data_IF_379469424784
#
_entry.id   IF_379469424784
#
_cell.length_a   1.000
_cell.length_b   1.000
_cell.length_c   1.000
_cell.angle_alpha   90.00
_cell.angle_beta   90.00
_cell.angle_gamma   90.00
#
_symmetry.space_group_name_H-M   'P 1'
#
loop_
_entity.id
_entity.type
_entity.pdbx_description
1 polymer ?
#
# COMPACT_ATOMS: atom_id res chain seq x y z
N UNK A 1 -10.50 4.60 12.91
CA UNK A 1 -10.55 5.56 11.96
C UNK A 1 -10.21 5.32 10.71
N UNK A 2 -10.51 5.49 9.33
CA UNK A 2 -10.61 4.96 8.36
C UNK A 2 -9.19 6.23 7.88
N UNK A 3 -8.37 5.33 6.99
CA UNK A 3 -6.77 6.25 6.45
C UNK A 3 -7.43 7.29 5.12
N UNK A 4 -8.46 6.33 4.75
CA UNK A 4 -8.89 6.82 3.51
C UNK A 4 -9.68 8.29 3.61
N UNK A 5 -9.20 8.86 2.69
CA UNK A 5 -10.22 10.48 2.32
C UNK A 5 -10.54 10.55 1.09
N UNK A 6 -10.99 11.86 1.01
CA UNK A 6 -11.52 12.48 -0.55
C UNK A 6 -11.70 11.32 -1.61
N UNK A 7 -13.36 10.67 -0.94
CA UNK A 7 -13.68 9.66 -1.64
C UNK A 7 -14.07 9.55 -2.88
N UNK A 8 -13.98 9.34 -4.06
CA UNK A 8 -14.43 8.97 -4.96
C UNK A 8 -15.25 7.58 -5.47
N UNK A 9 -16.34 7.61 -5.81
CA UNK A 9 -17.02 6.65 -6.24
C UNK A 9 -16.50 5.71 -7.80
N UNK A 10 -16.46 4.46 -7.93
CA UNK A 10 -15.52 4.53 -9.64
C UNK A 10 -16.47 2.84 -9.82
N UNK A 11 -16.73 2.85 -10.97
CA UNK A 11 -16.89 2.00 -11.83
C UNK A 11 -15.63 0.97 -12.33
N UNK A 12 -14.58 0.58 -11.42
CA UNK A 12 -13.42 0.29 -11.43
C UNK A 12 -13.72 -1.26 -12.11
N UNK A 13 -12.30 -2.06 -12.28
CA UNK A 13 -11.93 -3.43 -13.43
C UNK A 13 -12.09 -4.19 -11.69
N UNK A 14 -11.55 -5.42 -11.81
CA UNK A 14 -12.30 -6.63 -11.13
C UNK A 14 -10.16 -7.07 -10.69
N UNK A 15 -10.51 -7.30 -9.59
CA UNK A 15 -9.08 -7.65 -8.94
C UNK A 15 -9.10 -9.34 -8.55
N UNK A 16 -8.63 -9.92 -8.77
CA UNK A 16 -8.43 -11.21 -8.36
C UNK A 16 -7.29 -11.46 -6.91
N UNK A 17 -7.60 -12.59 -5.67
CA UNK A 17 -7.00 -12.44 -4.62
C UNK A 17 -6.48 -13.92 -4.19
N UNK A 18 -5.72 -13.93 -4.17
CA UNK A 18 -5.09 -15.98 -3.95
C UNK A 18 -5.87 -16.62 -4.86
N UNK A 19 -5.62 -16.39 -6.08
CA UNK A 19 -6.87 -17.58 -6.85
C UNK A 19 -7.76 -17.63 -6.80
N UNK A 20 -8.78 -16.75 -6.38
CA UNK A 20 -10.37 -16.59 -6.32
C UNK A 20 -10.61 -16.01 -7.32
N UNK A 21 -11.44 -16.98 -8.24
CA UNK A 21 -11.89 -16.47 -9.71
C UNK A 21 -12.94 -15.38 -9.69
N UNK A 22 -13.79 -15.05 -8.58
CA UNK A 22 -14.51 -14.36 -8.73
C UNK A 22 -14.07 -12.67 -8.26
N UNK A 23 -13.21 -13.10 -7.60
CA UNK A 23 -12.57 -11.34 -7.41
C UNK A 23 -13.24 -10.14 -6.46
N UNK A 24 -12.83 -9.22 -6.30
CA UNK A 24 -13.32 -8.23 -6.12
C UNK A 24 -13.09 -6.81 -7.07
N UNK A 25 -14.44 -6.07 -7.16
CA UNK A 25 -14.59 -4.79 -7.72
C UNK A 25 -13.54 -3.85 -7.25
N UNK A 26 -12.91 -3.11 -8.11
CA UNK A 26 -13.16 -1.75 -7.78
C UNK A 26 -13.92 -0.52 -7.59
N UNK A 27 -14.67 -0.25 -6.23
CA UNK A 27 -15.64 0.84 -5.99
C UNK A 27 -15.41 2.14 -5.75
N UNK A 28 -14.22 2.27 -5.41
CA UNK A 28 -13.93 3.43 -4.51
C UNK A 28 -12.14 3.91 -4.70
N UNK A 29 -11.92 4.66 -5.03
CA UNK A 29 -10.74 5.23 -4.54
C UNK A 29 -10.50 6.56 -3.73
N UNK A 30 -9.74 6.67 -3.17
CA UNK A 30 -9.40 7.63 -1.85
C UNK A 30 -8.13 8.47 -1.96
N UNK A 31 -7.06 9.25 -1.51
CA UNK A 31 -6.33 9.49 -0.45
C UNK A 31 -5.71 8.97 1.09
N UNK A 32 -4.57 8.48 0.67
CA UNK A 32 -4.02 8.27 2.57
C UNK A 32 -3.01 8.89 2.01
N UNK A 33 -3.21 9.57 3.84
CA UNK A 33 -1.91 10.34 4.08
C UNK A 33 -1.60 9.85 5.31
N UNK A 34 -0.25 9.51 5.69
CA UNK A 34 0.71 9.04 6.50
C UNK A 34 1.74 9.98 7.27
N UNK A 35 1.82 11.12 6.59
CA UNK A 35 3.25 11.46 6.89
C UNK A 35 4.53 11.30 5.89
N UNK A 36 4.62 9.42 6.43
CA UNK A 36 6.01 9.04 5.56
C UNK A 36 5.77 8.27 4.36
N UNK A 37 4.32 8.34 4.00
CA UNK A 37 4.07 7.27 2.63
C UNK A 37 2.46 8.14 1.90
N UNK A 38 2.28 8.99 1.45
CA UNK A 38 1.11 8.88 1.06
C UNK A 38 0.22 8.43 -0.30
N UNK A 39 -0.50 8.26 -0.59
CA UNK A 39 -1.17 7.74 -1.90
C UNK A 39 -2.44 8.24 -2.41
N UNK A 40 -2.27 8.99 -3.41
CA UNK A 40 -3.64 10.14 -3.95
C UNK A 40 -4.64 9.08 -4.73
N UNK A 41 -4.13 7.85 -5.06
CA UNK A 41 -5.45 7.02 -5.37
C UNK A 41 -5.01 5.54 -4.75
N UNK A 42 -5.41 5.46 -3.88
CA UNK A 42 -5.56 4.14 -3.21
C UNK A 42 -6.59 3.77 -3.43
N UNK A 43 -6.55 2.23 -3.80
CA UNK A 43 -8.52 1.49 -4.41
C UNK A 43 -8.97 0.63 -3.32
N UNK A 44 -9.95 1.21 -3.40
CA UNK A 44 -10.77 -0.06 -1.96
C UNK A 44 -11.72 -1.14 -2.55
N UNK A 45 -11.46 -2.27 -2.44
CA UNK A 45 -12.41 -3.78 -3.46
C UNK A 45 -13.38 -3.86 -2.29
N UNK A 46 -14.48 -3.43 -2.87
CA UNK A 46 -15.78 -3.71 -2.06
C UNK A 46 -16.18 -5.76 -1.12
N UNK A 47 -15.39 -6.48 -1.82
CA UNK A 47 -15.91 -7.91 -1.95
C UNK A 47 -14.81 -8.38 -0.64
N UNK A 48 -13.29 -7.53 -1.25
CA UNK A 48 -12.13 -8.28 -0.49
C UNK A 48 -12.32 -7.30 1.01
N UNK A 49 -12.65 -6.38 1.29
CA UNK A 49 -12.60 -5.56 2.50
C UNK A 49 -11.23 -4.83 2.65
N UNK A 50 -10.31 -4.69 2.10
CA UNK A 50 -8.72 -4.62 2.01
C UNK A 50 -8.83 -3.03 0.61
N UNK A 51 -7.88 -2.23 0.73
CA UNK A 51 -7.23 -1.68 0.10
C UNK A 51 -6.08 -1.85 -0.39
N UNK A 52 -6.11 -1.83 -2.05
CA UNK A 52 -5.05 -1.83 -3.05
C UNK A 52 -3.70 -0.65 -3.11
N UNK A 53 -2.58 -0.64 -2.99
CA UNK A 53 -1.58 0.21 -3.32
C UNK A 53 -0.81 -0.19 -4.90
N UNK A 54 -0.63 1.42 -5.20
CA UNK A 54 0.23 0.68 -6.67
C UNK A 54 1.46 0.92 -6.07
N UNK A 55 2.63 0.05 -7.10
CA UNK A 55 3.57 0.28 -6.63
C UNK A 55 4.26 0.89 -7.23
N UNK A 56 3.53 1.20 -8.81
CA UNK A 56 3.84 2.63 -9.46
C UNK A 56 4.01 3.81 -8.83
N UNK A 57 2.78 4.06 -7.94
CA UNK A 57 2.67 5.16 -7.28
C UNK A 57 4.42 5.52 -6.28
N UNK A 58 4.60 4.34 -5.58
CA UNK A 58 5.70 4.67 -4.97
C UNK A 58 6.65 4.87 -5.93
N UNK A 59 7.21 4.27 -6.75
CA UNK A 59 7.98 4.67 -7.96
C UNK A 59 8.02 6.22 -8.19
N UNK A 60 6.58 6.55 -8.82
CA UNK A 60 6.51 7.84 -9.20
C UNK A 60 7.16 8.71 -8.26
N UNK A 61 7.12 8.27 -6.54
CA UNK A 61 7.35 9.26 -6.25
C UNK A 61 9.54 9.48 -5.72
N UNK A 62 10.05 8.83 -6.50
CA UNK A 62 11.29 7.76 -6.40
C UNK A 62 11.84 7.37 -5.48
N UNK A 63 10.64 6.04 -4.55
CA UNK A 63 10.94 5.49 -3.90
C UNK A 63 11.36 4.39 -4.24
N UNK A 64 12.34 3.56 -4.06
CA UNK A 64 12.74 1.76 -4.25
C UNK A 64 11.83 1.51 -3.63
N UNK A 65 11.47 0.27 -4.41
CA UNK A 65 10.46 -0.86 -3.51
C UNK A 65 11.49 -2.41 -3.50
N UNK A 66 12.20 -3.16 -2.64
CA UNK A 66 12.90 -3.91 -2.85
C UNK A 66 11.79 -5.43 -1.83
N UNK A 67 11.50 -6.83 -2.88
CA UNK A 67 10.99 -7.58 -2.57
C UNK A 67 12.28 -8.98 -1.94
N UNK A 68 11.83 -9.11 -0.98
CA UNK A 68 12.55 -10.39 -0.59
C UNK A 68 11.78 -12.18 -0.77
N UNK A 69 12.67 -12.71 -0.06
CA UNK A 69 11.54 -14.37 -0.15
C UNK A 69 10.78 -13.75 1.37
N UNK A 70 10.88 -12.94 2.67
CA UNK A 70 10.31 -12.87 3.87
C UNK A 70 9.49 -11.10 3.66
N UNK A 71 9.98 -10.61 3.14
CA UNK A 71 9.47 -9.04 3.33
C UNK A 71 9.24 -8.24 1.76
N UNK A 72 8.73 -7.04 1.74
CA UNK A 72 8.19 -5.91 0.63
C UNK A 72 8.97 -4.63 1.62
N UNK A 73 10.07 -4.09 0.94
CA UNK A 73 10.55 -2.42 1.89
C UNK A 73 10.40 -1.84 0.83
N UNK A 74 9.50 -0.74 1.21
CA UNK A 74 9.77 1.04 0.44
C UNK A 74 11.26 1.51 1.06
N UNK A 75 11.63 1.92 -0.13
CA UNK A 75 12.87 2.60 0.31
C UNK A 75 12.53 4.17 -0.07
N UNK A 76 13.31 5.46 0.70
CA UNK A 76 13.30 6.32 0.37
C UNK A 76 14.39 6.39 -1.03
N UNK A 77 13.93 7.92 -1.34
CA UNK A 77 14.77 8.30 -2.92
C UNK A 77 16.27 8.35 -2.33
N UNK A 78 16.49 8.58 -1.01
CA UNK A 78 18.07 9.50 -0.79
C UNK A 78 18.53 8.12 0.12
N UNK A 79 18.00 6.56 -0.18
CA UNK A 79 18.65 5.35 0.53
C UNK A 79 19.84 4.93 0.25
N UNK A 80 20.87 5.46 1.60
CA UNK A 80 22.41 4.46 1.62
C UNK A 80 22.40 3.55 2.20
N UNK A 81 23.37 2.61 1.75
CA UNK A 81 23.82 1.65 2.58
C UNK A 81 23.95 1.72 3.88
N UNK A 82 23.95 1.30 4.96
CA UNK A 82 22.50 0.68 5.94
C UNK A 82 22.58 1.72 6.26
N UNK A 83 21.40 2.73 5.82
CA UNK A 83 20.72 3.28 7.47
C UNK A 83 19.21 2.73 7.60
N UNK A 84 18.89 2.05 8.14
CA UNK A 84 17.39 1.43 8.19
C UNK A 84 16.05 2.75 8.61
N UNK A 85 17.24 3.95 8.98
CA UNK A 85 15.85 5.09 9.12
C UNK A 85 15.46 5.37 7.41
N UNK A 86 16.01 5.23 6.46
CA UNK A 86 15.52 5.54 5.67
C UNK A 86 14.61 4.70 4.98
N UNK A 87 14.16 3.21 5.83
CA UNK A 87 13.02 1.96 5.32
C UNK A 87 11.37 3.15 5.56
N UNK A 88 10.72 3.32 4.80
CA UNK A 88 9.69 3.90 4.93
C UNK A 88 8.90 3.13 4.84
N UNK A 89 8.66 1.48 4.49
CA UNK A 89 7.32 0.70 5.35
C UNK A 89 8.16 -1.07 5.22
N UNK A 90 7.91 -1.16 5.98
CA UNK A 90 8.53 -2.82 5.85
C UNK A 90 7.10 -3.58 5.95
N UNK A 91 6.64 -4.57 5.46
CA UNK A 91 5.31 -5.26 4.79
C UNK A 91 5.81 -7.07 5.14
N UNK A 92 5.73 -7.55 5.84
CA UNK A 92 6.38 -9.17 6.00
C UNK A 92 5.37 -9.95 4.94
N UNK A 93 5.94 -10.86 4.16
CA UNK A 93 5.20 -11.92 2.94
C UNK A 93 4.74 -12.84 4.16
N UNK A 94 3.12 -13.25 3.33
CA UNK A 94 2.37 -14.67 3.62
C UNK A 94 1.84 -14.94 2.93
N UNK A 95 2.55 -15.83 2.70
CA UNK A 95 2.52 -17.03 1.12
C UNK A 95 2.71 -16.24 0.12
N UNK A 96 2.00 -15.77 -0.40
CA UNK A 96 1.89 -15.30 -2.46
C UNK A 96 1.42 -13.39 -1.80
N UNK A 97 1.71 -13.16 -0.86
CA UNK A 97 0.78 -11.54 -0.49
C UNK A 97 1.80 -10.69 0.58
N UNK A 98 1.71 -9.71 0.22
CA UNK A 98 2.26 -8.37 1.48
C UNK A 98 1.26 -7.85 1.96
N UNK A 99 1.07 -8.02 3.30
CA UNK A 99 -0.59 -7.49 3.78
C UNK A 99 -0.02 -6.34 4.72
N UNK A 100 -0.74 -5.39 4.63
CA UNK A 100 0.15 -4.15 5.68
C UNK A 100 -1.07 -3.73 6.39
N UNK A 101 -0.65 -3.30 7.89
CA UNK A 101 -1.67 -2.81 8.63
C UNK A 101 -1.24 -1.04 8.45
N UNK A 102 -2.17 -0.56 8.18
CA UNK A 102 -1.66 0.86 8.51
C UNK A 102 -1.40 2.10 9.36
N UNK A 103 -2.06 1.20 10.23
CA UNK A 103 -1.58 1.34 12.02
C UNK A 103 0.10 1.82 12.32
N UNK A 104 1.18 0.95 11.56
CA UNK A 104 2.35 0.77 11.66
C UNK A 104 2.75 1.90 10.76
N UNK A 105 2.62 2.36 9.79
CA UNK A 105 3.07 3.63 9.10
C UNK A 105 2.53 5.04 9.73
N UNK A 106 1.46 5.07 10.30
CA UNK A 106 1.06 6.52 10.86
C UNK A 106 1.97 6.27 12.46
N UNK A 107 2.87 7.68 12.55
CA UNK A 107 3.38 7.90 13.43
C UNK A 107 2.54 8.08 14.82
N UNK A 108 3.55 7.26 15.76
CA UNK A 108 2.18 7.51 16.73
C UNK A 108 2.12 8.83 17.49
N UNK A 109 0.91 9.40 17.50
CA UNK A 109 1.08 10.74 18.02
C UNK A 109 1.39 10.51 19.78
N UNK A 110 2.55 11.78 19.49
CA UNK A 110 2.64 12.37 20.66
C UNK A 110 1.83 13.37 21.39
#
# INVERSE_FOLDING_TARGET
>A
MSYLSDFKELNGGYVAFGGNPKGGKITVKGKIKTGKLDFDDAYFVKELKFNLFSVSQMCDKKNSVLFTDAECLVLSPDFKLPDESQVLLRVPRENNMYNVNLKNIVPSDY
#
